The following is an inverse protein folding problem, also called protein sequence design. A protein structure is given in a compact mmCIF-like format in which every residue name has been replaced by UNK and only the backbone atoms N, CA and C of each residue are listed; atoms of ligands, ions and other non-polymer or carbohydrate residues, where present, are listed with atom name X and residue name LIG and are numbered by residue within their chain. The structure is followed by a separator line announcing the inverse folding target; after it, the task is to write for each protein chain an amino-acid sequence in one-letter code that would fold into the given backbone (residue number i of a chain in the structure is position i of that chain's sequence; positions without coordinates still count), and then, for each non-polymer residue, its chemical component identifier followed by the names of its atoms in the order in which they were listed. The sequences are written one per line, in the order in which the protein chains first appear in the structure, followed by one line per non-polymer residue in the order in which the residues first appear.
data_IF_885702283593
#
_entry.id   IF_885702283593
#
_cell.length_a   1.000
_cell.length_b   1.000
_cell.length_c   1.000
_cell.angle_alpha   90.00
_cell.angle_beta   90.00
_cell.angle_gamma   90.00
#
_symmetry.space_group_name_H-M   'P 1'
#
loop_
_entity.id
_entity.type
_entity.pdbx_description
1 polymer ?
#
# COMPACT_ATOMS: atom_id res chain seq x y z
N UNK A 1 21.55 -12.56 -19.61
CA UNK A 1 20.17 -13.10 -19.33
C UNK A 1 19.78 -11.87 -19.26
N UNK A 2 18.30 -11.59 -18.79
CA UNK A 2 17.12 -10.62 -19.20
C UNK A 2 17.87 -9.22 -17.81
N UNK A 3 18.58 -8.54 -18.16
CA UNK A 3 18.77 -7.69 -16.98
C UNK A 3 17.72 -6.71 -16.38
N UNK A 4 16.14 -7.04 -17.27
CA UNK A 4 15.02 -6.24 -16.21
C UNK A 4 14.93 -6.42 -15.50
N UNK A 5 13.88 -6.16 -14.29
CA UNK A 5 13.35 -6.80 -13.26
C UNK A 5 12.26 -7.05 -13.80
N UNK A 6 11.34 -8.13 -12.85
CA UNK A 6 10.71 -8.40 -13.14
C UNK A 6 8.90 -7.80 -13.43
N UNK A 7 8.03 -7.80 -14.01
CA UNK A 7 6.57 -7.30 -14.13
C UNK A 7 6.11 -6.70 -13.26
N UNK A 8 6.13 -7.95 -11.81
CA UNK A 8 5.43 -7.47 -10.35
C UNK A 8 6.59 -6.12 -9.95
N UNK A 9 7.74 -6.24 -10.11
CA UNK A 9 8.82 -4.91 -9.32
C UNK A 9 8.26 -4.08 -10.06
N UNK A 10 8.12 -3.69 -11.18
CA UNK A 10 7.77 -2.79 -12.39
C UNK A 10 6.32 -1.92 -11.94
N UNK A 11 5.13 -3.09 -11.61
CA UNK A 11 4.10 -2.78 -10.76
C UNK A 11 3.75 -2.44 -9.25
N UNK A 12 4.29 -2.84 -8.39
CA UNK A 12 4.39 -2.21 -7.26
C UNK A 12 4.00 -1.13 -6.87
N UNK A 13 3.01 -0.82 -6.07
CA UNK A 13 2.68 0.62 -5.38
C UNK A 13 3.07 1.39 -4.97
N UNK A 14 3.60 2.41 -5.38
CA UNK A 14 4.05 3.61 -4.62
C UNK A 14 3.70 4.37 -3.38
N UNK A 15 2.32 4.08 -3.84
CA UNK A 15 1.93 5.14 -2.55
C UNK A 15 0.36 4.60 -2.45
N UNK A 16 -0.54 4.13 -0.85
CA UNK A 16 -1.02 3.56 -0.47
C UNK A 16 -2.31 3.64 -1.41
N UNK A 17 -3.08 5.07 -1.98
CA UNK A 17 -3.71 5.73 -2.84
C UNK A 17 -3.46 4.82 -3.92
N UNK A 18 -2.89 3.85 -4.74
CA UNK A 18 -2.70 2.85 -5.63
C UNK A 18 -2.92 1.69 -5.31
N UNK A 19 -3.27 0.93 -4.32
CA UNK A 19 -3.27 -0.27 -4.14
C UNK A 19 -4.81 -0.35 -4.42
N UNK A 20 -5.07 -1.60 -5.04
CA UNK A 20 -6.76 -1.74 -5.60
C UNK A 20 -7.62 -2.57 -4.65
N UNK A 21 -8.58 -2.80 -4.21
CA UNK A 21 -9.61 -3.16 -4.39
C UNK A 21 -9.02 -3.45 -2.20
N UNK A 22 -8.67 -2.41 -1.89
CA UNK A 22 -8.64 -2.21 -0.27
C UNK A 22 -9.09 -1.13 0.48
N UNK A 23 -10.17 0.31 -0.20
CA UNK A 23 -10.39 1.46 0.14
C UNK A 23 -11.03 1.13 1.45
N UNK A 24 -12.14 0.25 1.72
CA UNK A 24 -12.34 -0.60 3.25
C UNK A 24 -11.12 -0.23 4.44
N UNK A 25 -9.55 -0.39 4.04
CA UNK A 25 -8.93 -0.44 5.10
C UNK A 25 -7.90 0.70 4.82
N UNK A 26 -7.49 1.03 3.34
CA UNK A 26 -6.29 1.90 3.20
C UNK A 26 -7.34 3.76 2.73
N UNK A 27 -8.11 3.84 2.90
CA UNK A 27 -9.23 4.79 2.48
C UNK A 27 -8.95 5.62 3.55
N UNK A 28 -9.82 6.88 3.65
CA UNK A 28 -9.63 8.04 4.62
C UNK A 28 -10.58 7.69 6.01
N UNK A 29 -11.62 7.00 5.83
CA UNK A 29 -12.38 6.20 6.98
C UNK A 29 -11.61 4.65 7.41
N UNK A 30 -10.73 4.15 6.33
CA UNK A 30 -10.66 2.69 6.78
C UNK A 30 -9.55 2.57 7.92
N UNK A 31 -9.35 1.82 8.25
CA UNK A 31 -8.28 1.66 10.04
C UNK A 31 -7.01 2.07 9.48
N UNK A 32 -6.60 1.70 8.90
CA UNK A 32 -5.31 1.22 8.28
C UNK A 32 -4.92 2.85 7.80
N UNK A 33 -6.27 3.53 6.56
CA UNK A 33 -5.68 4.76 6.64
C UNK A 33 -5.82 5.94 7.58
N UNK A 34 -6.41 6.12 8.75
CA UNK A 34 -6.69 6.40 10.03
C UNK A 34 -5.19 6.38 10.40
N UNK A 35 -4.29 5.38 10.57
CA UNK A 35 -3.21 5.45 11.47
C UNK A 35 -2.26 5.56 10.97
N UNK A 36 -2.28 5.61 8.96
CA UNK A 36 -1.33 6.39 8.24
C UNK A 36 -1.27 7.70 8.80
N UNK A 37 -2.40 8.24 8.20
CA UNK A 37 -2.58 9.44 8.66
C UNK A 37 -2.61 10.52 9.89
N UNK A 38 -2.69 9.37 11.02
CA UNK A 38 -2.18 9.61 12.37
C UNK A 38 -0.58 9.49 12.65
N UNK A 39 0.10 9.04 11.94
CA UNK A 39 2.01 8.39 11.87
C UNK A 39 1.92 7.94 12.76
N UNK A 40 0.73 7.14 12.71
CA UNK A 40 1.36 5.77 14.23
C UNK A 40 0.59 4.48 13.44
N UNK A 41 1.42 3.67 12.78
CA UNK A 41 1.06 2.00 12.87
C UNK A 41 1.60 0.91 14.07
N UNK A 42 0.05 0.30 14.10
CA UNK A 42 0.12 -0.82 15.36
C UNK A 42 0.91 -1.97 14.54
N UNK A 43 1.68 -2.60 14.95
CA UNK A 43 2.17 -4.17 14.71
C UNK A 43 1.69 -5.34 14.05
N UNK A 44 2.13 -5.60 12.74
CA UNK A 44 1.65 -6.25 12.35
C UNK A 44 1.92 -7.96 11.86
N UNK A 45 1.50 -8.78 12.11
CA UNK A 45 2.11 -10.01 11.63
C UNK A 45 2.03 -10.97 10.31
#
# INVERSE_FOLDING_TARGET
MSDLPPLADLLRPKTLTKVVGQDHLIGPDGSLGQMVQGGRLAPMV
#
